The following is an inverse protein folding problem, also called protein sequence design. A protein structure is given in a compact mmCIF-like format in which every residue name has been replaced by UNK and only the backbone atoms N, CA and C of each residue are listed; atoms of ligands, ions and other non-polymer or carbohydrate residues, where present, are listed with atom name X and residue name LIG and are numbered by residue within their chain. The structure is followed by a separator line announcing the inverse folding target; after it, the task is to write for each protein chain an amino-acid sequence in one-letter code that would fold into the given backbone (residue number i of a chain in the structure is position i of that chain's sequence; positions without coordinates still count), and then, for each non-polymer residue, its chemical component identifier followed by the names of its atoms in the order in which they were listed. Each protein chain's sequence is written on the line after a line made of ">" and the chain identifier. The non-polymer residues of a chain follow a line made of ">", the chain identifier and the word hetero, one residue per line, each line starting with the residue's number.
data_IF_584151812739
#
_entry.id   IF_584151812739
#
_cell.length_a   1.000
_cell.length_b   1.000
_cell.length_c   1.000
_cell.angle_alpha   90.00
_cell.angle_beta   90.00
_cell.angle_gamma   90.00
#
_symmetry.space_group_name_H-M   'P 1'
#
loop_
_entity.id
_entity.type
_entity.pdbx_description
1 polymer ?
#
# COMPACT_ATOMS: atom_id res chain seq x y z
N UNK A 1 42.32 -36.92 45.81
CA UNK A 1 41.43 -36.68 45.79
C UNK A 1 41.91 -35.91 45.18
N UNK A 2 41.44 -36.01 43.13
CA UNK A 2 41.66 -34.48 42.32
C UNK A 2 40.22 -33.91 42.28
N UNK A 3 39.54 -32.87 42.60
CA UNK A 3 38.07 -32.55 41.90
C UNK A 3 38.66 -31.78 40.92
N UNK A 4 37.86 -32.87 39.45
CA UNK A 4 37.49 -31.55 38.45
C UNK A 4 35.97 -30.76 38.12
N UNK A 5 36.62 -29.21 38.22
CA UNK A 5 35.99 -28.58 37.87
C UNK A 5 35.33 -28.96 36.32
N UNK A 6 33.72 -28.95 36.17
CA UNK A 6 33.32 -28.99 35.33
C UNK A 6 32.92 -27.35 35.25
N UNK A 7 33.29 -26.85 33.71
CA UNK A 7 33.08 -25.50 33.64
C UNK A 7 31.98 -25.54 32.48
N UNK A 8 30.83 -25.17 32.73
CA UNK A 8 29.50 -25.75 31.97
C UNK A 8 29.45 -24.05 31.20
N UNK A 9 29.76 -23.91 29.85
CA UNK A 9 29.58 -23.05 29.01
C UNK A 9 28.21 -22.95 28.09
N UNK A 10 27.52 -22.05 29.30
CA UNK A 10 25.94 -21.80 28.53
C UNK A 10 26.47 -21.07 27.09
N UNK A 11 26.00 -21.25 26.23
CA UNK A 11 25.81 -20.82 24.84
C UNK A 11 24.65 -20.16 24.56
N UNK A 12 24.70 -18.42 24.14
CA UNK A 12 23.61 -17.70 24.79
C UNK A 12 23.25 -17.77 23.13
N UNK A 13 22.30 -18.80 23.03
CA UNK A 13 21.51 -18.44 21.22
C UNK A 13 20.77 -16.82 21.21
N UNK A 14 21.64 -15.91 20.51
CA UNK A 14 21.00 -14.82 20.33
C UNK A 14 19.75 -14.91 18.82
N UNK A 15 18.96 -15.61 19.38
CA UNK A 15 17.61 -15.94 18.45
C UNK A 15 16.93 -14.35 17.83
N UNK A 16 17.66 -14.35 16.55
CA UNK A 16 17.62 -13.38 15.71
C UNK A 16 15.99 -13.59 15.52
N UNK A 17 14.88 -12.64 15.89
CA UNK A 17 13.62 -12.49 15.86
C UNK A 17 13.74 -11.91 14.50
N UNK A 18 12.96 -12.38 13.48
CA UNK A 18 12.70 -11.61 12.77
C UNK A 18 10.95 -11.11 12.92
N UNK A 19 10.98 -10.12 13.03
CA UNK A 19 9.95 -9.64 13.54
C UNK A 19 9.19 -9.84 12.45
N UNK A 20 8.15 -10.40 12.23
CA UNK A 20 6.82 -10.71 11.47
C UNK A 20 6.63 -8.69 10.61
N UNK A 21 6.88 -8.87 9.07
CA UNK A 21 6.54 -7.63 8.74
C UNK A 21 4.92 -7.82 8.26
N UNK A 22 4.31 -6.91 9.32
CA UNK A 22 3.24 -6.72 9.66
C UNK A 22 3.00 -6.15 8.13
N UNK A 23 1.95 -6.97 7.04
CA UNK A 23 1.45 -6.94 5.99
C UNK A 23 1.17 -5.16 6.28
N UNK A 24 2.27 -4.25 5.38
CA UNK A 24 2.13 -2.83 5.17
C UNK A 24 1.22 -3.12 3.81
N UNK A 25 -0.18 -1.91 4.79
CA UNK A 25 -1.41 -1.46 4.39
C UNK A 25 -2.49 -2.19 3.93
N UNK A 26 -2.78 -3.38 4.82
CA UNK A 26 -4.02 -4.17 4.54
C UNK A 26 -4.75 -3.47 6.26
N UNK A 27 -6.07 -2.93 6.07
CA UNK A 27 -6.88 -1.80 6.61
C UNK A 27 -8.06 -2.83 6.43
N UNK A 28 -9.13 -2.55 8.07
CA UNK A 28 -10.33 -3.08 7.92
C UNK A 28 -11.36 -2.24 6.60
N UNK A 29 -11.71 -3.66 5.65
CA UNK A 29 -12.55 -2.79 4.62
C UNK A 29 -11.60 -2.72 3.00
N UNK A 30 -10.34 -3.00 3.37
CA UNK A 30 -9.54 -2.89 2.19
C UNK A 30 -8.50 -3.74 2.40
N UNK A 31 -8.28 -4.46 0.85
CA UNK A 31 -7.33 -5.43 0.39
C UNK A 31 -6.21 -5.18 -0.34
N UNK A 32 -5.14 -5.43 0.17
CA UNK A 32 -4.17 -4.92 -1.07
C UNK A 32 -3.76 -6.23 -1.27
N UNK A 33 -3.36 -6.51 -2.80
CA UNK A 33 -2.79 -7.65 -3.69
C UNK A 33 -1.61 -7.29 -4.27
N UNK A 34 -0.40 -7.53 -3.91
CA UNK A 34 0.54 -6.80 -5.08
C UNK A 34 1.14 -7.31 -5.66
N UNK A 35 1.06 -6.93 -6.62
CA UNK A 35 0.67 -7.81 -8.45
C UNK A 35 2.32 -8.16 -9.07
N UNK A 36 3.22 -6.60 -9.49
CA UNK A 36 4.50 -6.43 -9.56
C UNK A 36 5.00 -5.06 -9.13
N UNK A 37 6.75 -5.22 -8.91
CA UNK A 37 7.28 -4.02 -9.04
C UNK A 37 8.37 -4.48 -9.34
N UNK A 38 9.19 -3.17 -10.45
CA UNK A 38 10.38 -2.81 -10.82
C UNK A 38 11.02 -1.40 -10.96
N UNK A 39 12.34 -1.46 -11.19
CA UNK A 39 13.12 -0.39 -11.30
C UNK A 39 12.42 -0.15 -12.82
N UNK A 40 12.20 1.42 -12.87
CA UNK A 40 12.40 2.40 -14.05
C UNK A 40 13.72 2.60 -14.73
N UNK A 41 13.81 3.33 -16.28
CA UNK A 41 15.23 3.34 -16.60
C UNK A 41 15.01 4.63 -16.87
N UNK A 42 13.92 5.41 -16.03
CA UNK A 42 14.11 6.51 -15.25
C UNK A 42 15.18 6.43 -13.92
N UNK A 43 16.38 7.38 -13.55
CA UNK A 43 16.67 6.82 -12.32
C UNK A 43 16.30 7.52 -11.02
N UNK A 44 16.04 6.28 -10.17
CA UNK A 44 15.17 6.55 -9.05
C UNK A 44 13.98 6.40 -8.30
N UNK A 45 13.54 5.68 -9.92
CA UNK A 45 12.09 5.57 -10.39
C UNK A 45 12.03 4.28 -9.84
N UNK A 46 10.50 3.58 -9.62
CA UNK A 46 10.40 2.21 -10.02
C UNK A 46 8.71 2.53 -10.10
N UNK A 47 7.76 1.48 -10.51
CA UNK A 47 6.88 1.47 -11.29
C UNK A 47 6.42 0.16 -9.78
N UNK A 48 5.42 0.30 -9.31
CA UNK A 48 4.57 -0.67 -8.59
C UNK A 48 3.48 -1.09 -8.53
N UNK A 49 2.74 -2.09 -8.81
CA UNK A 49 1.22 -2.47 -8.91
C UNK A 49 0.43 -2.90 -8.31
N UNK A 50 -0.59 -2.75 -7.78
CA UNK A 50 -1.57 -2.83 -6.53
C UNK A 50 -2.68 -3.65 -7.03
N UNK A 51 -3.13 -4.21 -6.83
CA UNK A 51 -4.76 -4.68 -6.96
C UNK A 51 -5.23 -4.01 -5.30
N UNK A 52 -6.58 -3.28 -5.62
CA UNK A 52 -7.01 -2.92 -4.25
C UNK A 52 -8.77 -3.62 -4.36
N UNK A 53 -9.19 -4.45 -3.19
CA UNK A 53 -10.67 -4.38 -3.28
C UNK A 53 -11.01 -3.28 -2.08
N UNK A 54 -12.15 -2.93 -2.13
CA UNK A 54 -13.00 -2.49 -1.17
C UNK A 54 -14.14 -2.44 -0.75
N UNK A 55 -14.26 -3.19 0.43
CA UNK A 55 -16.06 -3.39 1.22
C UNK A 55 -16.60 -2.52 0.35
N UNK A 56 -18.42 -2.60 0.32
CA UNK A 56 -19.58 -1.91 0.27
C UNK A 56 -19.00 -0.37 1.56
N UNK A 57 -19.46 0.88 0.84
CA UNK A 57 -19.53 1.83 1.86
C UNK A 57 -17.64 2.39 2.20
N UNK A 58 -16.94 1.30 1.94
CA UNK A 58 -15.27 1.62 2.83
C UNK A 58 -14.51 3.09 2.14
N UNK A 59 -13.95 3.73 3.33
CA UNK A 59 -13.26 5.20 2.67
C UNK A 59 -11.91 4.91 3.02
N UNK A 60 -11.24 5.13 2.48
CA UNK A 60 -10.07 5.14 2.67
C UNK A 60 -9.27 6.62 3.43
N UNK A 61 -8.25 6.29 4.39
CA UNK A 61 -7.82 7.41 4.98
C UNK A 61 -7.41 8.56 4.32
N UNK A 62 -6.98 9.76 4.29
CA UNK A 62 -6.44 10.72 3.66
C UNK A 62 -4.85 10.67 3.66
N UNK A 63 -4.25 10.90 2.26
CA UNK A 63 -3.09 10.24 1.89
C UNK A 63 -2.53 10.80 1.19
N UNK A 64 -0.62 10.74 0.86
CA UNK A 64 -0.24 11.10 -0.34
C UNK A 64 0.58 9.47 -1.02
N UNK A 65 1.33 9.72 -2.25
CA UNK A 65 2.05 9.04 -2.62
C UNK A 65 3.33 9.78 -2.92
N UNK A 66 4.81 9.24 -3.13
CA UNK A 66 6.02 9.93 -3.32
C UNK A 66 6.23 10.00 -4.74
N UNK A 67 5.01 9.93 -5.71
CA UNK A 67 5.24 9.45 -6.84
C UNK A 67 3.37 10.21 -7.40
N UNK A 68 2.97 9.60 -8.48
CA UNK A 68 1.84 9.45 -9.22
C UNK A 68 1.28 8.53 -9.08
N UNK A 69 0.03 8.52 -8.92
CA UNK A 69 -0.93 6.95 -9.22
C UNK A 69 -1.99 6.79 -10.53
N UNK A 70 -2.05 6.01 -10.92
CA UNK A 70 -2.81 6.21 -12.67
C UNK A 70 -3.42 4.37 -11.98
N UNK A 71 -4.54 5.00 -11.83
CA UNK A 71 -6.22 3.97 -11.61
C UNK A 71 -6.41 3.54 -12.58
N UNK A 72 -6.93 2.44 -12.94
CA UNK A 72 -8.30 1.73 -13.50
C UNK A 72 -9.19 0.99 -12.69
N UNK A 73 -10.19 1.44 -12.51
CA UNK A 73 -11.57 0.91 -12.11
C UNK A 73 -11.67 -0.67 -12.56
N UNK A 74 -11.63 -1.49 -12.03
CA UNK A 74 -11.63 -3.15 -11.88
C UNK A 74 -13.18 -3.70 -11.99
N UNK A 75 -13.96 -2.88 -11.37
CA UNK A 75 -14.75 -3.49 -10.43
C UNK A 75 -15.91 -2.41 -9.73
N UNK A 76 -17.58 -2.77 -9.85
CA UNK A 76 -17.59 -1.65 -9.07
C UNK A 76 -17.89 -0.29 -9.26
N UNK A 77 -17.87 0.56 -8.61
CA UNK A 77 -17.99 2.14 -8.80
C UNK A 77 -17.46 2.67 -6.98
N UNK A 78 -16.53 3.81 -7.67
CA UNK A 78 -15.50 4.04 -6.60
C UNK A 78 -15.87 5.94 -6.74
N UNK A 79 -15.94 6.70 -5.87
CA UNK A 79 -16.19 7.70 -5.41
C UNK A 79 -14.15 8.37 -5.27
N UNK A 80 -13.57 9.29 -6.12
CA UNK A 80 -12.42 10.07 -6.03
C UNK A 80 -12.39 11.08 -5.37
N UNK A 81 -11.78 11.30 -4.33
CA UNK A 81 -11.41 12.68 -3.94
C UNK A 81 -10.04 13.50 -3.93
N UNK A 82 -9.30 14.48 -4.20
CA UNK A 82 -8.00 14.95 -4.49
C UNK A 82 -8.55 16.05 -3.58
N UNK A 83 -7.63 16.40 -2.95
CA UNK A 83 -8.12 18.10 -2.12
C UNK A 83 -7.72 19.34 -2.60
N UNK A 84 -8.48 20.07 -2.38
CA UNK A 84 -9.13 21.17 -3.37
C UNK A 84 -9.77 20.95 -4.80
N UNK A 85 -10.27 20.06 -4.96
CA UNK A 85 -10.93 19.89 -6.40
C UNK A 85 -12.65 18.62 -5.70
N UNK A 86 -13.38 18.81 -6.59
CA UNK A 86 -14.50 18.39 -6.40
C UNK A 86 -14.48 16.74 -6.50
N UNK A 87 -14.83 15.78 -5.70
CA UNK A 87 -15.41 14.67 -5.62
C UNK A 87 -15.80 13.80 -7.14
N UNK A 88 -15.01 12.74 -7.58
CA UNK A 88 -15.21 12.50 -9.36
C UNK A 88 -15.83 11.23 -8.64
N UNK A 89 -16.53 10.32 -9.23
CA UNK A 89 -17.09 8.82 -9.56
C UNK A 89 -16.66 8.28 -10.55
N UNK A 90 -15.89 7.03 -10.43
CA UNK A 90 -15.49 6.23 -11.96
C UNK A 90 -15.84 4.59 -11.75
N UNK A 91 -16.65 4.22 -12.61
CA UNK A 91 -17.16 2.98 -13.10
C UNK A 91 -16.30 2.09 -13.28
N UNK A 92 -16.66 0.98 -13.44
CA UNK A 92 -15.87 -0.39 -13.96
C UNK A 92 -15.28 0.22 -15.46
N UNK A 93 -14.00 0.18 -15.39
CA UNK A 93 -13.73 0.70 -17.34
C UNK A 93 -12.56 2.29 -17.51
N UNK A 94 -13.43 2.52 -16.40
CA UNK A 94 -12.74 3.86 -16.03
C UNK A 94 -11.78 4.38 -15.57
N UNK A 95 -10.73 5.45 -16.25
CA UNK A 95 -9.47 5.98 -15.73
C UNK A 95 -9.47 6.99 -14.90
N UNK A 96 -8.41 6.85 -14.02
CA UNK A 96 -7.96 8.60 -13.49
C UNK A 96 -6.67 8.54 -12.76
N UNK A 97 -5.88 9.95 -12.81
CA UNK A 97 -4.75 10.05 -12.43
C UNK A 97 -5.00 10.71 -10.87
N UNK A 98 -3.82 10.54 -9.92
CA UNK A 98 -3.46 11.17 -8.91
C UNK A 98 -2.28 12.12 -9.11
N UNK A 99 -1.86 13.22 -9.06
CA UNK A 99 -0.96 13.97 -8.98
C UNK A 99 0.20 13.28 -7.86
N UNK A 100 1.14 13.73 -8.18
CA UNK A 100 2.59 13.30 -7.47
C UNK A 100 1.97 14.39 -6.02
N UNK A 101 2.06 13.77 -4.99
CA UNK A 101 1.98 13.98 -3.79
C UNK A 101 0.78 14.91 -3.13
N UNK A 102 0.00 14.45 -4.04
CA UNK A 102 -1.43 15.28 -4.06
C UNK A 102 -2.08 14.52 -2.89
N UNK A 103 -3.12 15.22 -2.14
CA UNK A 103 -3.34 14.51 -1.04
C UNK A 103 -5.14 14.19 -1.66
N UNK A 104 -5.32 12.66 -1.07
CA UNK A 104 -6.40 11.88 -1.64
C UNK A 104 -7.15 11.20 -1.09
N UNK A 105 -8.33 10.35 -1.58
CA UNK A 105 -9.34 9.34 -0.36
C UNK A 105 -10.05 8.82 -2.07
N UNK A 106 -10.49 7.69 -1.75
CA UNK A 106 -11.58 6.70 -2.24
C UNK A 106 -12.55 6.40 -1.23
N UNK A 107 -13.51 6.54 -1.45
CA UNK A 107 -15.28 5.77 -1.02
C UNK A 107 -15.55 4.77 -2.34
N UNK A 108 -16.01 3.56 -2.05
CA UNK A 108 -16.62 2.37 -2.82
C UNK A 108 -17.94 2.95 -2.53
N UNK A 109 -18.57 3.79 -3.14
CA UNK A 109 -20.28 4.12 -3.70
C UNK A 109 -21.46 3.01 -3.74
N UNK A 110 -20.59 1.84 -4.64
CA UNK A 110 -21.60 0.94 -5.04
C UNK A 110 -22.06 0.04 -4.38
N UNK A 111 -22.73 -0.97 -4.68
CA UNK A 111 -23.60 -1.39 -3.25
C UNK A 111 -22.28 -3.27 -3.64
N UNK A 112 -21.91 -3.53 -3.97
CA UNK A 112 -20.67 -4.29 -4.14
C UNK A 112 -19.29 -4.44 -3.93
N UNK A 113 -18.39 -5.24 -3.97
CA UNK A 113 -16.99 -4.96 -4.13
C UNK A 113 -16.69 -3.85 -4.89
N UNK A 114 -16.10 -2.82 -4.92
CA UNK A 114 -15.15 -2.22 -5.46
C UNK A 114 -13.59 -2.69 -6.05
N UNK A 115 -13.18 -2.50 -6.66
CA UNK A 115 -11.71 -2.69 -6.89
C UNK A 115 -10.54 -1.75 -8.18
N UNK A 116 -10.21 -1.88 -7.56
CA UNK A 116 -9.22 -0.58 -8.76
C UNK A 116 -7.41 -1.50 -9.00
N UNK A 117 -6.94 -1.09 -10.10
CA UNK A 117 -5.83 -1.38 -10.76
C UNK A 117 -5.18 -0.05 -10.38
N UNK A 118 -4.12 0.25 -9.55
CA UNK A 118 -3.29 1.08 -8.70
C UNK A 118 -1.91 1.13 -9.49
N UNK A 119 -1.48 1.86 -10.52
CA UNK A 119 -0.25 1.52 -11.06
C UNK A 119 0.34 2.82 -10.19
N UNK A 120 1.53 2.83 -9.55
CA UNK A 120 2.70 3.54 -8.62
C UNK A 120 3.69 4.23 -9.75
N UNK A 121 3.97 5.02 -9.90
CA UNK A 121 5.40 5.54 -10.94
C UNK A 121 5.78 6.54 -9.62
N UNK A 122 7.29 6.25 -8.63
CA UNK A 122 7.38 6.69 -7.46
C UNK A 122 8.68 6.62 -7.48
N UNK A 123 9.15 7.66 -6.58
CA UNK A 123 10.55 7.59 -5.39
C UNK A 123 10.92 6.12 -4.85
N UNK A 124 12.50 5.67 -5.48
CA UNK A 124 12.52 4.32 -4.71
C UNK A 124 12.79 4.95 -3.53
N UNK A 125 12.78 3.99 -2.16
CA UNK A 125 13.36 3.83 -0.88
C UNK A 125 12.36 5.12 -0.07
N UNK A 126 10.79 5.29 -0.52
CA UNK A 126 9.98 6.20 -0.06
C UNK A 126 9.20 5.28 0.44
N UNK A 127 8.40 5.30 1.60
CA UNK A 127 7.35 4.80 2.05
C UNK A 127 6.14 4.90 0.49
N UNK A 128 5.80 3.90 0.11
CA UNK A 128 4.46 4.03 -0.93
C UNK A 128 2.97 5.32 -0.65
N UNK A 129 2.50 4.44 1.12
CA UNK A 129 1.62 5.84 1.19
C UNK A 129 2.16 6.57 2.37
N UNK A 130 1.64 7.86 2.46
CA UNK A 130 2.10 8.48 3.56
C UNK A 130 0.60 9.16 4.14
N UNK A 131 0.05 8.91 5.28
CA UNK A 131 -1.44 9.00 5.70
C UNK A 131 -1.08 10.51 6.37
N UNK A 132 -2.04 11.08 6.30
CA UNK A 132 -2.65 12.82 6.32
C UNK A 132 -3.10 12.77 7.79
N UNK A 133 -2.35 13.83 8.83
CA UNK A 133 -3.28 13.82 10.00
C UNK A 133 -4.18 14.51 9.74
#
# INVERSE_FOLDING_TARGET
>A
MKTKLIVAVAMLTVGSGLAPDVARGQQPGAKRTDLQRHDLSAPGREVVQVRVDFDPGYVSPKHTHPGEEIIYVLEGTLAYQIEGGPPATYKTGEVLLVPAGAIHWVKNVGSGNGAELATYIVEKGKPLITLVK
#
